data_IF_685018358106
#
_entry.id   IF_685018358106
#
_cell.length_a   1.000
_cell.length_b   1.000
_cell.length_c   1.000
_cell.angle_alpha   90.00
_cell.angle_beta   90.00
_cell.angle_gamma   90.00
#
_symmetry.space_group_name_H-M   'P 1'
#
loop_
_entity.id
_entity.type
_entity.pdbx_description
1 polymer ?
#
# COMPACT_ATOMS: atom_id res chain seq x y z
N UNK A 1 -12.65 16.33 27.31
CA UNK A 1 -12.46 15.64 28.76
C UNK A 1 -12.98 14.23 28.58
N UNK A 2 -12.45 13.07 28.64
CA UNK A 2 -12.84 11.70 28.77
C UNK A 2 -13.87 11.24 29.88
N UNK A 3 -14.55 10.53 29.22
CA UNK A 3 -16.10 10.16 29.94
C UNK A 3 -15.56 8.70 30.46
N UNK A 4 -15.69 7.69 31.46
CA UNK A 4 -15.95 6.47 31.57
C UNK A 4 -17.29 5.59 31.10
N UNK A 5 -16.99 4.43 30.25
CA UNK A 5 -18.11 3.37 29.85
C UNK A 5 -18.70 2.89 31.21
N UNK A 6 -19.46 2.50 30.72
CA UNK A 6 -20.61 1.59 31.78
C UNK A 6 -19.99 -0.01 32.43
N UNK A 7 -19.95 -0.38 33.37
CA UNK A 7 -19.46 -0.97 34.07
C UNK A 7 -19.90 -2.86 33.73
N UNK A 8 -18.46 -3.48 32.95
CA UNK A 8 -18.95 -4.38 32.30
C UNK A 8 -17.41 -5.15 31.31
N UNK A 9 -16.59 -4.28 31.56
CA UNK A 9 -15.19 -4.61 30.60
C UNK A 9 -14.18 -5.50 31.03
N UNK A 10 -14.72 -6.42 31.46
CA UNK A 10 -13.59 -7.64 31.90
C UNK A 10 -12.92 -7.78 30.72
N UNK A 11 -11.46 -8.55 30.31
CA UNK A 11 -11.23 -8.69 29.40
C UNK A 11 -10.29 -10.08 30.25
N UNK A 12 -10.50 -10.98 29.84
CA UNK A 12 -10.29 -12.41 29.90
C UNK A 12 -9.65 -12.93 28.88
N UNK A 13 -8.09 -12.93 29.77
CA UNK A 13 -6.90 -13.23 29.34
C UNK A 13 -6.36 -15.09 30.14
N UNK A 14 -6.01 -15.34 28.87
CA UNK A 14 -5.87 -16.72 29.20
C UNK A 14 -4.13 -17.14 29.99
N UNK A 15 -4.07 -17.47 30.75
CA UNK A 15 -2.79 -17.03 31.63
C UNK A 15 -1.74 -18.33 31.57
N UNK A 16 -2.24 -19.56 32.15
CA UNK A 16 -1.81 -20.86 31.47
C UNK A 16 -2.55 -22.32 31.62
N UNK A 17 -2.63 -23.04 30.40
CA UNK A 17 -3.16 -24.08 30.11
C UNK A 17 -4.70 -23.65 30.37
N UNK A 18 -5.55 -24.51 31.59
CA UNK A 18 -6.95 -24.01 31.24
C UNK A 18 -7.04 -23.22 31.82
N UNK A 19 -6.39 -22.53 32.65
CA UNK A 19 -6.30 -21.22 33.65
C UNK A 19 -6.45 -20.07 32.69
N UNK A 20 -7.83 -19.27 32.91
CA UNK A 20 -7.89 -17.63 32.65
C UNK A 20 -8.53 -16.72 33.87
N UNK A 21 -8.15 -15.43 33.33
CA UNK A 21 -8.47 -14.35 34.55
C UNK A 21 -8.83 -13.12 34.02
N UNK A 22 -9.82 -12.67 34.58
CA UNK A 22 -10.94 -11.75 33.63
C UNK A 22 -9.85 -10.05 34.46
N UNK A 23 -9.60 -9.70 33.69
CA UNK A 23 -8.69 -7.65 33.86
C UNK A 23 -9.51 -7.26 33.50
N UNK A 24 -10.00 -5.82 34.52
CA UNK A 24 -11.15 -5.03 34.60
C UNK A 24 -10.44 -4.04 33.95
N UNK A 25 -10.60 -3.24 33.04
CA UNK A 25 -9.98 -1.85 32.16
C UNK A 25 -11.23 -0.95 31.88
N UNK A 26 -11.15 -0.22 32.66
CA UNK A 26 -11.53 1.37 32.57
C UNK A 26 -11.36 1.89 30.76
N UNK A 27 -13.08 1.52 29.99
CA UNK A 27 -13.11 2.45 28.83
C UNK A 27 -12.99 3.01 29.11
N UNK A 28 -11.87 4.27 28.38
CA UNK A 28 -12.00 5.73 28.08
C UNK A 28 -12.38 5.95 26.77
N UNK A 29 -13.58 7.47 26.90
CA UNK A 29 -13.79 7.61 25.78
C UNK A 29 -14.06 9.08 25.36
N UNK A 30 -13.75 10.13 24.25
CA UNK A 30 -13.66 11.43 23.91
C UNK A 30 -14.78 12.02 23.11
N UNK A 31 -14.75 12.94 22.31
CA UNK A 31 -15.57 13.85 21.43
C UNK A 31 -14.81 13.19 20.32
N UNK A 32 -13.28 12.76 20.45
CA UNK A 32 -12.48 12.44 19.65
C UNK A 32 -12.66 10.57 18.74
N UNK A 33 -12.97 9.99 20.06
CA UNK A 33 -12.92 8.49 19.71
C UNK A 33 -12.35 8.09 21.22
N UNK A 34 -11.61 7.17 20.81
CA UNK A 34 -11.37 6.09 22.27
C UNK A 34 -10.02 6.88 22.64
N UNK A 35 -9.73 6.89 23.85
CA UNK A 35 -9.03 7.07 24.95
C UNK A 35 -8.00 5.87 25.32
N UNK A 36 -6.67 6.42 24.97
CA UNK A 36 -5.18 5.45 25.61
C UNK A 36 -4.83 6.63 26.58
N UNK A 37 -4.49 5.77 27.49
CA UNK A 37 -4.09 6.19 28.81
C UNK A 37 -2.41 5.92 28.85
N UNK A 38 -1.43 6.78 28.80
CA UNK A 38 0.12 6.22 28.99
C UNK A 38 0.69 6.66 30.29
N UNK A 39 1.86 6.34 30.58
CA UNK A 39 2.58 7.51 31.69
C UNK A 39 3.11 8.43 31.27
N UNK A 40 3.14 8.39 30.21
CA UNK A 40 3.93 10.28 29.94
C UNK A 40 2.78 10.93 29.17
N UNK A 41 1.13 10.65 29.08
CA UNK A 41 0.39 11.24 28.74
C UNK A 41 -1.32 10.79 28.05
N UNK A 42 -1.72 11.66 27.78
CA UNK A 42 -3.20 10.80 27.54
C UNK A 42 -3.92 11.21 25.88
N UNK A 43 -3.70 10.25 25.30
CA UNK A 43 -4.20 10.60 24.01
C UNK A 43 -5.75 9.50 23.34
N UNK A 44 -6.29 10.95 22.34
CA UNK A 44 -7.35 10.30 22.20
C UNK A 44 -7.23 10.32 20.79
N UNK A 45 -7.44 8.80 20.17
CA UNK A 45 -7.50 8.43 18.96
C UNK A 45 -8.92 8.75 18.22
N UNK A 46 -8.84 9.06 16.80
CA UNK A 46 -9.83 10.07 15.63
C UNK A 46 -9.67 9.10 14.74
N UNK A 47 -10.43 8.22 13.95
CA UNK A 47 -9.69 7.33 12.65
C UNK A 47 -11.29 7.81 12.04
N UNK A 48 -11.21 8.13 10.93
CA UNK A 48 -11.89 8.28 9.28
C UNK A 48 -12.94 7.09 9.05
N UNK A 49 -14.21 7.56 9.38
CA UNK A 49 -14.89 6.02 8.66
C UNK A 49 -15.18 5.22 10.40
N UNK A 50 -15.03 5.86 11.37
CA UNK A 50 -15.21 5.50 13.18
C UNK A 50 -16.78 4.68 12.79
N UNK A 51 -17.12 3.57 13.43
CA UNK A 51 -18.87 3.30 13.14
C UNK A 51 -19.08 3.01 11.95
N UNK A 52 -18.65 2.85 10.47
CA UNK A 52 -18.52 2.13 9.44
C UNK A 52 -18.82 0.64 9.67
N UNK A 53 -20.03 0.02 8.88
CA UNK A 53 -20.10 -1.31 9.09
C UNK A 53 -20.32 -2.09 7.50
N UNK A 54 -20.22 -1.07 5.88
CA UNK A 54 -21.08 -1.15 5.42
C UNK A 54 -19.37 -1.77 4.36
N UNK A 55 -18.68 -2.37 5.09
CA UNK A 55 -17.44 -2.66 3.79
C UNK A 55 -18.18 -3.85 3.00
N UNK A 56 -18.00 -4.72 3.42
CA UNK A 56 -19.11 -6.18 2.94
C UNK A 56 -19.93 -6.04 1.73
N UNK A 57 -20.98 -5.19 1.94
CA UNK A 57 -21.99 -4.64 1.11
C UNK A 57 -20.74 -3.74 -0.06
N UNK A 58 -20.19 -2.98 0.11
CA UNK A 58 -19.80 -2.14 -0.82
C UNK A 58 -18.59 -3.25 -1.92
N UNK A 59 -17.75 -3.80 -1.26
CA UNK A 59 -16.94 -4.95 -1.50
C UNK A 59 -17.94 -5.97 -2.69
N UNK A 60 -18.98 -5.94 -1.90
CA UNK A 60 -20.55 -6.89 -2.95
C UNK A 60 -20.50 -6.17 -4.14
N UNK A 61 -21.39 -4.62 -4.00
CA UNK A 61 -21.75 -3.87 -4.66
C UNK A 61 -20.77 -3.40 -6.31
N UNK A 62 -19.44 -3.44 -5.81
CA UNK A 62 -18.21 -2.74 -6.78
C UNK A 62 -17.97 -4.20 -7.54
N UNK A 63 -18.05 -5.33 -6.79
CA UNK A 63 -17.37 -6.69 -7.70
C UNK A 63 -18.42 -6.85 -8.60
N UNK A 64 -20.10 -6.52 -8.77
CA UNK A 64 -21.27 -6.93 -9.19
C UNK A 64 -21.72 -5.52 -10.02
N UNK A 65 -20.41 -4.60 -10.01
CA UNK A 65 -21.18 -3.27 -11.34
C UNK A 65 -20.83 -3.96 -12.87
N UNK A 66 -21.22 -3.91 -13.54
CA UNK A 66 -21.13 -4.02 -14.78
C UNK A 66 -20.70 -2.76 -15.76
N UNK A 67 -20.62 -1.70 -14.95
CA UNK A 67 -20.48 -0.54 -15.76
C UNK A 67 -19.82 0.19 -15.27
N UNK A 68 -19.24 0.99 -15.52
CA UNK A 68 -18.12 2.39 -15.27
C UNK A 68 -19.38 2.87 -13.98
N UNK A 69 -20.33 3.35 -14.10
CA UNK A 69 -20.91 4.18 -13.56
C UNK A 69 -21.42 3.12 -12.37
N UNK A 70 -22.21 2.29 -12.46
CA UNK A 70 -22.57 0.95 -11.38
C UNK A 70 -20.86 0.93 -10.33
N UNK A 71 -19.65 0.88 -10.74
CA UNK A 71 -18.83 1.05 -9.83
C UNK A 71 -18.33 1.88 -9.06
N UNK A 72 -18.75 3.13 -10.15
CA UNK A 72 -18.13 4.69 -9.26
C UNK A 72 -19.82 5.01 -8.24
N UNK A 73 -20.90 4.54 -8.17
CA UNK A 73 -22.38 4.50 -7.29
C UNK A 73 -21.24 3.63 -6.18
N UNK A 74 -21.14 2.41 -6.52
CA UNK A 74 -20.67 1.47 -5.37
C UNK A 74 -19.52 2.45 -4.27
N UNK A 75 -18.48 2.65 -5.33
CA UNK A 75 -17.19 3.66 -5.02
C UNK A 75 -17.49 4.47 -3.82
N UNK A 76 -18.81 5.36 -4.44
CA UNK A 76 -19.19 6.75 -3.87
C UNK A 76 -19.92 6.23 -2.04
N UNK A 77 -19.72 5.19 -2.28
CA UNK A 77 -20.35 4.73 -0.27
C UNK A 77 -19.04 4.65 0.37
N UNK A 78 -17.65 4.89 0.21
CA UNK A 78 -16.71 5.26 0.67
C UNK A 78 -16.48 4.64 2.14
N UNK A 79 -17.13 3.72 2.12
CA UNK A 79 -16.87 2.07 3.07
C UNK A 79 -15.19 1.36 3.19
N UNK A 80 -14.49 1.13 1.95
CA UNK A 80 -13.37 0.63 1.91
C UNK A 80 -12.37 1.59 1.28
N UNK A 81 -11.62 2.40 2.01
CA UNK A 81 -10.56 2.99 2.18
C UNK A 81 -9.41 1.92 1.41
N UNK A 82 -8.95 2.64 0.42
CA UNK A 82 -7.94 1.60 -0.63
C UNK A 82 -7.72 2.56 -2.15
N UNK A 83 -6.64 2.43 -2.44
CA UNK A 83 -6.46 2.71 -3.82
C UNK A 83 -7.13 1.54 -5.02
N UNK A 84 -7.88 2.47 -6.15
CA UNK A 84 -8.58 1.49 -6.66
C UNK A 84 -8.09 1.33 -8.32
N UNK A 85 -7.58 0.54 -8.81
CA UNK A 85 -7.83 0.84 -10.51
C UNK A 85 -9.19 0.11 -10.91
N UNK A 86 -9.44 0.51 -11.87
CA UNK A 86 -10.73 -0.30 -12.56
C UNK A 86 -10.70 -0.37 -14.36
N UNK A 87 -11.29 -1.82 -14.44
CA UNK A 87 -11.18 -1.37 -16.20
C UNK A 87 -11.94 -2.63 -16.53
N UNK A 88 -13.02 -2.08 -17.83
CA UNK A 88 -14.38 -3.17 -18.44
C UNK A 88 -13.85 -4.30 -19.96
N UNK A 89 -15.36 -4.00 -19.97
CA UNK A 89 -15.15 -4.78 -21.34
C UNK A 89 -15.81 -3.60 -22.39
N UNK A 90 -16.25 -2.39 -22.18
CA UNK A 90 -16.30 -1.69 -22.96
C UNK A 90 -15.27 -0.77 -23.19
N UNK A 91 -14.07 -0.81 -22.99
CA UNK A 91 -12.81 0.02 -23.12
C UNK A 91 -12.24 0.69 -21.90
N UNK A 92 -12.92 1.09 -20.99
CA UNK A 92 -13.08 1.93 -19.64
C UNK A 92 -11.81 1.51 -18.92
N UNK A 93 -11.14 2.10 -18.40
CA UNK A 93 -9.97 1.99 -17.50
C UNK A 93 -9.37 3.34 -16.71
N UNK A 94 -9.64 2.97 -15.50
CA UNK A 94 -9.85 4.43 -14.76
C UNK A 94 -8.46 4.27 -12.82
N UNK A 95 -8.19 5.22 -12.58
CA UNK A 95 -8.20 4.92 -11.14
C UNK A 95 -8.38 6.17 -10.14
N UNK A 96 -8.70 5.54 -8.90
CA UNK A 96 -9.29 6.39 -8.22
C UNK A 96 -8.51 6.31 -6.51
N UNK A 97 -8.14 7.54 -5.90
CA UNK A 97 -7.72 7.72 -4.86
C UNK A 97 -8.54 7.25 -3.99
N UNK A 98 -9.28 6.61 -3.37
CA UNK A 98 -10.41 6.29 -2.65
C UNK A 98 -10.03 6.03 -1.20
N UNK A 99 -10.28 7.16 -0.82
CA UNK A 99 -10.43 7.76 1.05
C UNK A 99 -11.48 8.22 1.39
N UNK A 100 -11.33 8.45 2.81
CA UNK A 100 -12.52 9.08 3.44
C UNK A 100 -11.81 10.34 3.83
N UNK A 101 -11.14 10.97 3.29
CA UNK A 101 -10.47 12.12 3.76
C UNK A 101 -11.10 13.56 4.75
N UNK A 102 -10.77 13.34 5.80
CA UNK A 102 -11.67 14.07 6.39
C UNK A 102 -11.05 16.22 5.90
N UNK A 103 -12.03 16.85 5.80
CA UNK A 103 -11.35 18.35 6.22
C UNK A 103 -10.97 18.72 7.40
N UNK A 104 -9.71 19.08 7.22
CA UNK A 104 -9.01 19.43 8.16
C UNK A 104 -8.77 21.10 8.13
N UNK A 105 -8.25 21.72 9.40
CA UNK A 105 -7.93 22.52 9.70
C UNK A 105 -6.36 23.09 9.08
N UNK A 106 -6.15 24.41 8.34
CA UNK A 106 -5.12 24.47 7.84
C UNK A 106 -3.97 25.18 9.45
N UNK A 107 -2.89 25.00 9.67
CA UNK A 107 -1.75 25.25 10.15
C UNK A 107 -1.74 24.59 11.44
N UNK A 108 -1.79 22.75 11.22
CA UNK A 108 -1.61 22.36 12.01
C UNK A 108 -0.97 21.03 10.89
N UNK A 109 0.38 20.65 11.69
CA UNK A 109 1.04 19.18 11.55
C UNK A 109 0.42 18.22 11.94
N UNK A 110 -0.55 17.28 10.90
CA UNK A 110 -1.53 16.76 11.02
C UNK A 110 -0.57 14.64 11.27
N UNK A 111 0.28 15.11 11.17
CA UNK A 111 1.29 13.83 11.74
C UNK A 111 1.67 13.77 13.23
N UNK A 112 1.46 14.84 14.00
CA UNK A 112 2.06 14.59 15.17
C UNK A 112 0.34 14.81 16.35
N UNK A 113 0.98 14.33 17.47
CA UNK A 113 0.30 14.97 18.84
C UNK A 113 -0.56 16.17 18.27
N UNK A 114 -2.24 16.79 18.10
CA UNK A 114 -2.03 17.68 18.05
C UNK A 114 -3.01 17.87 19.40
N UNK A 115 -3.31 19.05 19.97
CA UNK A 115 -4.14 19.57 20.91
C UNK A 115 -5.51 19.17 21.08
N UNK A 116 -5.89 18.31 22.10
CA UNK A 116 -7.24 17.66 22.11
C UNK A 116 -8.61 18.52 22.98
N UNK A 117 -7.80 19.94 23.53
CA UNK A 117 -9.01 21.05 24.12
C UNK A 117 -9.68 21.98 23.51
N UNK A 118 -9.62 22.09 21.94
CA UNK A 118 -9.75 22.98 21.12
C UNK A 118 -10.41 22.18 20.03
N UNK A 119 -11.35 23.34 19.75
CA UNK A 119 -12.36 22.59 18.70
C UNK A 119 -12.07 22.30 16.88
N UNK A 120 -11.54 22.95 17.09
CA UNK A 120 -10.26 23.67 15.71
C UNK A 120 -9.80 22.16 15.04
N UNK A 121 -9.09 20.70 15.82
CA UNK A 121 -8.67 19.89 15.57
C UNK A 121 -9.72 18.60 15.77
N UNK A 122 -10.81 18.97 16.16
CA UNK A 122 -12.15 18.08 15.90
C UNK A 122 -12.65 17.77 14.34
N UNK A 123 -12.27 17.45 13.49
CA UNK A 123 -12.70 17.13 12.05
C UNK A 123 -14.01 16.44 12.53
N UNK A 124 -15.37 17.13 11.50
CA UNK A 124 -16.57 16.08 11.32
C UNK A 124 -16.87 16.45 9.71
N UNK A 125 -16.17 16.66 8.94
CA UNK A 125 -16.82 16.54 7.75
C UNK A 125 -15.19 15.98 6.90
N UNK A 126 -16.04 15.73 5.79
CA UNK A 126 -15.23 14.84 4.85
C UNK A 126 -14.92 15.11 3.30
N UNK A 127 -13.58 15.37 2.35
CA UNK A 127 -14.19 15.37 1.05
C UNK A 127 -15.09 14.87 0.28
N UNK A 128 -16.12 15.60 -0.31
CA UNK A 128 -16.67 14.73 -0.62
C UNK A 128 -16.39 13.60 -1.94
N UNK A 129 -16.68 12.76 -2.36
CA UNK A 129 -16.35 11.42 -2.79
C UNK A 129 -16.02 12.23 -4.32
N UNK A 130 -17.06 13.28 -5.48
CA UNK A 130 -16.65 13.40 -6.39
C UNK A 130 -15.27 14.44 -6.34
N UNK A 131 -14.89 14.86 -5.33
CA UNK A 131 -13.54 15.97 -5.52
C UNK A 131 -12.02 15.37 -4.93
N UNK A 132 -12.47 13.71 -4.80
CA UNK A 132 -11.22 12.78 -4.67
C UNK A 132 -10.39 13.15 -5.94
N UNK A 133 -8.93 12.49 -6.34
CA UNK A 133 -7.76 12.49 -7.11
C UNK A 133 -8.78 11.29 -7.91
N UNK A 134 -8.67 11.29 -8.83
CA UNK A 134 -9.31 10.29 -10.10
C UNK A 134 -8.98 10.85 -11.27
N UNK A 135 -8.77 9.40 -12.21
CA UNK A 135 -8.70 9.31 -13.64
C UNK A 135 -9.92 8.52 -14.05
N UNK A 136 -9.57 8.66 -15.53
CA UNK A 136 -10.66 7.78 -15.99
C UNK A 136 -10.76 8.05 -17.79
N UNK A 137 -10.21 7.24 -18.37
CA UNK A 137 -10.21 7.00 -20.10
C UNK A 137 -9.00 7.76 -20.28
N UNK A 138 -7.73 8.43 -19.64
CA UNK A 138 -6.72 9.24 -20.35
C UNK A 138 -6.59 8.70 -21.76
N UNK A 139 -5.95 9.63 -22.45
CA UNK A 139 -5.62 9.93 -23.90
C UNK A 139 -4.43 8.51 -23.70
N UNK A 140 -3.55 8.35 -23.10
CA UNK A 140 -2.41 7.56 -23.16
C UNK A 140 -3.10 6.19 -23.02
N UNK A 141 -4.18 5.79 -22.91
CA UNK A 141 -4.90 4.08 -22.71
C UNK A 141 -4.52 3.49 -21.15
N UNK A 142 -4.30 3.97 -20.36
CA UNK A 142 -3.08 3.14 -19.32
C UNK A 142 -3.49 4.00 -17.94
N UNK A 143 -3.75 3.06 -16.99
CA UNK A 143 -3.60 3.80 -15.54
C UNK A 143 -2.76 2.92 -14.72
N UNK A 144 -1.84 3.34 -14.14
CA UNK A 144 -1.03 2.28 -13.14
C UNK A 144 -1.35 2.92 -11.82
N UNK A 145 -1.05 2.17 -10.54
CA UNK A 145 -0.66 2.14 -9.25
C UNK A 145 0.30 1.70 -8.28
N UNK A 146 1.11 1.92 -8.19
CA UNK A 146 2.43 1.16 -6.97
C UNK A 146 2.73 1.98 -6.03
N UNK A 147 1.34 2.32 -4.99
CA UNK A 147 1.60 2.87 -3.69
C UNK A 147 2.25 3.93 -4.34
N UNK A 148 2.11 5.19 -5.08
CA UNK A 148 2.45 6.27 -5.44
C UNK A 148 1.20 7.28 -5.28
N UNK A 149 1.58 8.08 -5.34
CA UNK A 149 0.99 9.52 -5.75
C UNK A 149 -0.22 9.58 -6.51
N UNK A 150 -1.49 9.89 -6.61
CA UNK A 150 -2.13 9.65 -7.60
C UNK A 150 -2.07 11.15 -9.15
N UNK A 151 -1.66 11.74 -8.53
CA UNK A 151 -0.64 12.90 -9.52
C UNK A 151 -0.34 12.05 -10.76
N UNK A 152 0.33 10.95 -10.60
CA UNK A 152 1.38 10.18 -11.27
C UNK A 152 0.95 8.80 -11.94
N UNK A 153 -0.67 8.57 -12.31
CA UNK A 153 -1.11 7.16 -12.91
C UNK A 153 -1.32 7.27 -13.75
N UNK A 154 -0.72 7.67 -14.38
CA UNK A 154 -0.53 7.80 -15.94
C UNK A 154 0.24 8.68 -17.05
N UNK A 155 0.74 8.78 -17.92
CA UNK A 155 1.38 9.16 -18.50
C UNK A 155 0.94 10.71 -19.59
N UNK A 156 1.43 11.54 -19.57
CA UNK A 156 0.41 13.40 -20.59
C UNK A 156 -1.12 13.23 -19.69
N UNK A 157 -1.33 14.01 -20.23
CA UNK A 157 -2.46 14.91 -19.69
C UNK A 157 -3.82 13.76 -19.13
N UNK A 158 -4.34 14.65 -18.45
CA UNK A 158 -5.91 13.44 -17.16
C UNK A 158 -4.98 13.67 -16.19
N UNK A 159 -4.05 13.30 -15.86
CA UNK A 159 -3.64 13.29 -14.13
C UNK A 159 -3.97 14.46 -13.42
N UNK A 160 -4.60 13.99 -12.05
CA UNK A 160 -5.26 15.16 -10.72
C UNK A 160 -3.97 16.49 -10.96
N UNK A 161 -4.61 17.77 -10.62
CA UNK A 161 -3.39 18.60 -10.66
C UNK A 161 -2.97 18.96 -8.72
N UNK A 162 -2.24 18.23 -8.63
CA UNK A 162 -2.05 18.65 -7.18
C UNK A 162 -2.07 19.58 -6.17
N UNK A 163 -2.06 21.16 -6.86
CA UNK A 163 -2.82 22.12 -6.49
C UNK A 163 -3.66 22.75 -6.12
N UNK A 164 -5.00 21.65 -6.38
CA UNK A 164 -6.57 21.93 -6.69
C UNK A 164 -6.31 20.92 -5.02
N UNK A 165 -5.99 20.45 -4.22
CA UNK A 165 -5.87 19.87 -3.31
C UNK A 165 -4.90 20.58 -1.96
N UNK A 166 -5.69 20.43 -0.73
CA UNK A 166 -5.13 21.05 0.62
C UNK A 166 -3.82 20.00 1.31
N UNK A 167 -2.95 20.39 1.00
CA UNK A 167 -1.97 19.79 2.19
C UNK A 167 -2.51 18.87 3.07
N UNK A 168 -3.54 19.38 4.03
CA UNK A 168 -4.01 18.70 5.08
C UNK A 168 -4.65 18.12 4.75
N UNK A 169 -5.22 17.66 3.02
CA UNK A 169 -5.74 16.21 3.04
C UNK A 169 -4.66 14.93 3.77
N UNK A 170 -3.53 14.88 3.35
CA UNK A 170 -2.37 14.40 3.63
C UNK A 170 -2.44 13.19 2.41
N UNK A 171 -2.76 13.35 1.58
CA UNK A 171 -2.54 12.85 0.12
C UNK A 171 -1.36 12.14 -0.39
N UNK A 172 -0.40 10.94 -0.45
CA UNK A 172 0.90 10.68 -1.00
C UNK A 172 1.15 11.68 -2.25
N UNK A 173 2.18 12.25 -1.81
CA UNK A 173 2.99 12.70 -3.05
C UNK A 173 4.11 12.43 -3.60
N UNK A 174 4.24 11.43 -2.68
CA UNK A 174 5.76 10.66 -3.45
C UNK A 174 4.81 9.37 -4.66
N UNK A 175 6.25 9.70 -5.89
CA UNK A 175 6.06 8.68 -6.53
C UNK A 175 7.47 7.12 -6.39
N UNK A 176 6.66 6.57 -6.57
CA UNK A 176 7.88 4.73 -5.74
C UNK A 176 8.50 4.46 -7.82
N UNK A 177 9.86 3.92 -7.45
CA UNK A 177 10.60 3.99 -8.25
C UNK A 177 10.06 2.80 -9.40
N UNK A 178 9.06 1.80 -8.68
CA UNK A 178 8.08 1.02 -9.15
C UNK A 178 6.87 1.56 -9.87
N UNK A 179 6.59 2.76 -9.35
CA UNK A 179 5.43 3.67 -10.15
C UNK A 179 6.38 4.26 -11.32
N UNK A 180 7.67 4.98 -11.57
CA UNK A 180 8.20 5.66 -12.30
C UNK A 180 8.93 4.72 -13.51
N UNK A 181 9.22 3.36 -13.06
CA UNK A 181 9.31 1.65 -14.05
C UNK A 181 7.89 1.31 -14.76
N UNK A 182 6.48 1.19 -14.24
CA UNK A 182 5.07 1.25 -14.68
C UNK A 182 5.07 2.24 -15.65
N UNK A 183 5.09 3.66 -15.60
CA UNK A 183 5.03 4.42 -16.27
C UNK A 183 5.81 4.50 -17.87
N UNK A 184 7.38 3.94 -17.43
CA UNK A 184 8.36 4.17 -18.35
C UNK A 184 7.58 2.95 -19.43
N UNK A 185 7.33 1.50 -19.06
CA UNK A 185 7.05 0.02 -19.50
C UNK A 185 5.67 0.59 -20.29
N UNK A 186 4.85 1.40 -19.73
CA UNK A 186 3.68 1.48 -20.31
C UNK A 186 3.41 2.85 -21.25
N UNK A 187 4.17 4.04 -20.73
CA UNK A 187 3.98 5.28 -21.64
C UNK A 187 5.29 5.15 -22.79
N UNK A 188 5.78 3.92 -23.09
CA UNK A 188 6.65 4.13 -24.23
C UNK A 188 8.08 4.23 -24.00
N UNK A 189 8.86 3.62 -24.66
CA UNK A 189 10.10 3.43 -25.09
C UNK A 189 11.32 2.26 -24.86
N UNK A 190 11.13 0.49 -26.03
CA UNK A 190 12.06 -0.46 -25.48
C UNK A 190 13.86 0.43 -25.50
N UNK A 191 13.93 1.49 -25.75
CA UNK A 191 15.14 1.90 -26.40
C UNK A 191 15.98 2.45 -24.74
N UNK A 192 15.75 2.31 -23.85
CA UNK A 192 16.33 2.90 -22.81
C UNK A 192 17.75 1.70 -22.54
N UNK A 193 18.70 2.43 -22.24
CA UNK A 193 20.14 1.54 -22.26
C UNK A 193 20.43 1.69 -20.93
N UNK A 194 19.85 2.68 -20.21
CA UNK A 194 20.23 3.18 -18.95
C UNK A 194 19.46 2.94 -17.63
N UNK A 195 18.24 2.25 -17.53
CA UNK A 195 17.41 2.00 -16.35
C UNK A 195 17.90 0.90 -15.69
N UNK A 196 18.33 -0.01 -16.08
CA UNK A 196 19.18 -1.34 -15.51
C UNK A 196 20.35 -0.70 -14.43
N UNK A 197 20.98 -0.08 -14.91
CA UNK A 197 21.95 0.48 -13.88
C UNK A 197 21.84 1.28 -13.13
N UNK A 198 20.78 2.55 -13.27
CA UNK A 198 19.59 3.50 -12.34
C UNK A 198 19.15 2.43 -11.64
N UNK A 199 18.37 1.70 -11.66
CA UNK A 199 17.52 0.48 -10.56
C UNK A 199 18.45 -0.08 -9.36
N UNK A 200 19.80 -0.69 -10.24
CA UNK A 200 20.71 -1.55 -9.51
C UNK A 200 21.61 -0.29 -8.24
N UNK A 201 21.53 0.60 -8.21
CA UNK A 201 22.38 2.09 -8.01
C UNK A 201 21.52 2.45 -6.76
N UNK A 202 19.98 2.32 -7.02
CA UNK A 202 19.23 3.06 -6.30
C UNK A 202 18.02 2.28 -5.46
N UNK A 203 18.87 1.82 -4.58
CA UNK A 203 17.71 0.79 -3.37
C UNK A 203 17.96 1.52 -2.51
N UNK A 204 16.24 1.59 -2.42
CA UNK A 204 16.13 2.64 -0.98
C UNK A 204 16.52 2.20 0.44
N UNK A 205 17.19 3.49 1.01
CA UNK A 205 16.96 3.05 2.97
C UNK A 205 15.86 2.72 2.90
N UNK A 206 15.79 2.26 3.80
CA UNK A 206 14.27 1.86 4.87
C UNK A 206 13.88 3.37 5.55
N UNK A 207 13.01 4.46 4.43
CA UNK A 207 11.86 5.28 5.15
C UNK A 207 12.42 6.55 4.92
N UNK A 208 11.37 6.84 4.40
CA UNK A 208 10.67 8.85 4.47
C UNK A 208 11.93 9.98 4.11
N UNK A 209 13.22 9.46 3.54
CA UNK A 209 13.72 10.81 3.43
C UNK A 209 14.15 10.88 1.76
N UNK A 210 13.36 11.72 1.14
CA UNK A 210 13.56 12.01 -0.05
C UNK A 210 15.58 12.87 -0.54
N UNK A 211 15.89 13.20 0.29
CA UNK A 211 17.06 13.68 0.37
C UNK A 211 18.41 12.62 -0.48
N UNK A 212 18.82 13.81 -1.49
CA UNK A 212 19.60 12.82 -2.49
C UNK A 212 21.28 12.37 -1.83
N UNK A 213 21.02 10.89 -1.72
CA UNK A 213 21.97 9.82 -0.90
C UNK A 213 23.34 10.50 -1.50
N UNK A 214 24.50 10.29 -0.29
CA UNK A 214 25.63 11.34 -0.95
C UNK A 214 26.17 10.54 -1.63
N UNK A 215 27.65 10.57 -2.58
CA UNK A 215 28.50 9.88 -3.16
C UNK A 215 28.77 8.83 -2.22
N UNK A 216 29.26 9.87 -1.19
CA UNK A 216 30.21 8.89 -0.09
C UNK A 216 28.90 7.62 0.68
N UNK A 217 27.99 7.67 0.61
CA UNK A 217 26.91 7.07 1.20
C UNK A 217 27.09 5.98 0.39
N UNK A 218 26.91 6.28 -0.79
CA UNK A 218 26.58 4.89 -1.91
C UNK A 218 28.44 4.56 -2.30
N UNK A 219 29.21 5.14 -2.13
CA UNK A 219 30.33 4.29 -1.95
C UNK A 219 30.79 3.53 -0.80
N UNK A 220 30.09 3.83 0.29
CA UNK A 220 30.09 2.85 1.14
C UNK A 220 29.11 1.84 1.02
N UNK A 221 27.99 1.88 0.48
CA UNK A 221 27.43 0.46 0.61
C UNK A 221 27.48 -0.01 -0.13
N UNK A 222 28.28 0.28 -1.77
CA UNK A 222 28.60 -0.46 -2.37
C UNK A 222 30.08 -1.29 -2.09
N UNK A 223 30.80 -0.91 -1.69
CA UNK A 223 31.88 -1.51 -0.89
C UNK A 223 31.41 -2.87 0.41
N UNK A 224 30.97 -2.39 0.95
CA UNK A 224 29.92 -3.60 2.44
C UNK A 224 28.97 -4.33 1.41
N UNK A 225 28.33 -4.32 0.25
CA UNK A 225 28.20 -5.29 -0.94
C UNK A 225 28.48 -5.52 -1.52
N UNK A 226 30.05 -5.48 -1.78
CA UNK A 226 30.76 -6.33 -2.55
C UNK A 226 31.73 -7.30 -1.46
N UNK A 227 32.04 -6.71 -0.24
CA UNK A 227 32.47 -7.35 0.76
C UNK A 227 31.74 -8.62 1.59
N UNK A 228 30.37 -8.39 1.34
CA UNK A 228 29.20 -9.20 1.86
C UNK A 228 29.37 -10.82 0.42
N UNK A 229 29.45 -9.93 -0.69
CA UNK A 229 29.27 -11.21 -1.68
C UNK A 229 30.28 -12.04 -1.80
N UNK A 230 31.52 -11.42 -1.91
CA UNK A 230 33.01 -11.69 -1.70
C UNK A 230 33.16 -13.14 -0.59
N UNK A 231 32.54 -12.66 0.73
CA UNK A 231 32.91 -13.43 2.02
C UNK A 231 31.91 -14.88 2.05
N UNK A 232 31.00 -14.40 1.21
CA UNK A 232 29.34 -15.44 1.36
C UNK A 232 29.76 -16.52 -0.04
N UNK A 233 29.97 -16.12 -1.20
CA UNK A 233 29.71 -16.60 -2.70
C UNK A 233 30.63 -16.71 -3.36
N UNK A 234 32.04 -16.21 -2.77
CA UNK A 234 33.48 -16.10 -3.00
C UNK A 234 33.36 -15.30 -4.19
N UNK A 235 32.48 -14.49 -5.06
CA UNK A 235 32.84 -13.71 -5.55
C UNK A 235 31.58 -12.47 -5.98
N UNK A 236 31.71 -11.38 -6.80
CA UNK A 236 31.02 -10.79 -6.78
C UNK A 236 29.69 -10.56 -7.52
N UNK A 237 29.41 -11.77 -8.51
CA UNK A 237 28.72 -11.75 -8.85
C UNK A 237 27.89 -12.76 -9.06
N UNK A 238 27.61 -13.66 -7.59
CA UNK A 238 26.94 -14.21 -7.78
C UNK A 238 25.23 -14.19 -8.96
N UNK A 239 24.45 -15.42 -8.89
CA UNK A 239 23.51 -15.04 -9.80
C UNK A 239 22.44 -15.10 -8.75
N UNK A 240 21.69 -13.97 -8.93
CA UNK A 240 20.42 -13.52 -8.06
C UNK A 240 19.92 -14.57 -7.30
N UNK A 241 19.49 -15.94 -8.03
CA UNK A 241 18.47 -16.99 -7.72
C UNK A 241 19.23 -17.89 -6.58
N UNK A 242 20.47 -17.39 -6.70
CA UNK A 242 21.46 -17.71 -5.64
C UNK A 242 21.75 -16.98 -3.91
N UNK A 243 21.21 -16.04 -3.97
CA UNK A 243 21.19 -14.87 -3.13
C UNK A 243 19.99 -14.60 -2.38
N UNK A 244 18.64 -14.86 -3.42
CA UNK A 244 17.57 -14.17 -3.10
C UNK A 244 16.40 -16.11 -3.63
N UNK A 245 15.87 -16.37 -2.16
CA UNK A 245 15.50 -17.85 -2.33
C UNK A 245 13.90 -17.83 -1.66
N UNK A 246 13.25 -18.57 -2.64
CA UNK A 246 12.00 -18.89 -1.69
C UNK A 246 11.85 -20.35 -0.66
N UNK A 247 11.85 -20.08 0.39
CA UNK A 247 11.95 -21.09 1.47
C UNK A 247 10.48 -21.54 2.16
N UNK A 248 9.88 -22.74 1.97
CA UNK A 248 8.54 -23.10 2.42
C UNK A 248 8.55 -24.42 2.62
N UNK A 249 9.17 -24.55 4.35
CA UNK A 249 9.21 -25.87 4.84
C UNK A 249 10.43 -26.78 4.54
N UNK A 250 10.54 -28.11 3.56
CA UNK A 250 11.52 -28.15 3.10
C UNK A 250 11.74 -28.20 1.96
N UNK A 251 10.96 -27.37 0.76
CA UNK A 251 11.40 -26.45 -0.26
C UNK A 251 12.41 -25.22 0.09
N UNK A 252 13.35 -25.41 -0.84
CA UNK A 252 14.12 -23.97 -1.24
C UNK A 252 13.91 -24.24 -2.45
N UNK A 253 14.11 -22.95 -3.20
CA UNK A 253 14.12 -22.64 -4.90
C UNK A 253 14.92 -21.35 -5.15
N UNK A 254 15.12 -21.19 -5.85
CA UNK A 254 15.64 -19.60 -6.50
C UNK A 254 14.91 -18.27 -6.64
N UNK A 255 14.60 -17.45 -6.36
CA UNK A 255 13.14 -16.47 -6.34
C UNK A 255 13.93 -15.16 -7.10
N UNK A 256 13.30 -14.75 -8.15
CA UNK A 256 13.45 -13.67 -9.02
C UNK A 256 12.85 -12.25 -8.20
N UNK A 257 12.51 -11.17 -9.01
CA UNK A 257 11.96 -9.96 -7.71
C UNK A 257 12.97 -9.41 -7.21
N UNK A 258 12.70 -8.24 -6.58
CA UNK A 258 13.72 -7.17 -5.54
C UNK A 258 12.65 -6.56 -4.73
N UNK A 259 13.17 -5.82 -3.62
CA UNK A 259 12.70 -4.43 -2.88
C UNK A 259 12.60 -3.62 -4.26
N UNK A 260 10.68 -3.00 -4.59
CA UNK A 260 10.82 -1.98 -4.84
C UNK A 260 11.25 -1.71 -6.66
N UNK A 261 11.36 -2.67 -7.31
CA UNK A 261 11.33 -3.39 -8.87
C UNK A 261 9.45 -3.40 -9.06
N UNK A 262 9.68 -3.65 -10.25
CA UNK A 262 8.02 -3.89 -10.75
C UNK A 262 7.38 -5.34 -10.01
N UNK A 263 8.51 -6.64 -10.26
CA UNK A 263 8.09 -7.76 -9.63
C UNK A 263 8.75 -7.57 -8.01
N UNK A 264 7.80 -6.83 -7.26
CA UNK A 264 8.46 -6.76 -5.75
C UNK A 264 8.31 -7.66 -4.56
N UNK A 265 9.65 -8.18 -4.23
CA UNK A 265 10.01 -9.27 -3.17
C UNK A 265 10.57 -8.37 -2.68
N UNK A 266 10.47 -8.88 -1.05
CA UNK A 266 10.80 -8.47 0.11
C UNK A 266 11.56 -9.46 0.88
N UNK A 267 12.62 -9.48 0.74
CA UNK A 267 13.39 -10.95 1.49
C UNK A 267 14.02 -10.42 3.01
N UNK A 268 13.95 -10.98 4.00
CA UNK A 268 14.81 -11.19 4.75
C UNK A 268 16.35 -12.32 5.02
N UNK A 269 17.17 -11.18 5.75
CA UNK A 269 18.57 -12.23 6.18
C UNK A 269 18.11 -13.41 6.60
N UNK A 270 18.67 -14.69 6.24
CA UNK A 270 17.70 -15.78 7.05
C UNK A 270 19.31 -16.47 7.69
N UNK A 271 20.17 -15.62 8.17
CA UNK A 271 21.62 -16.11 8.64
C UNK A 271 22.70 -16.93 8.14
N UNK A 272 22.84 -17.49 7.36
CA UNK A 272 23.13 -18.27 6.62
C UNK A 272 23.29 -17.73 4.77
N UNK A 273 23.44 -16.79 5.28
CA UNK A 273 24.19 -15.68 4.04
C UNK A 273 22.90 -15.40 2.38
N UNK A 274 21.70 -16.14 3.00
CA UNK A 274 20.45 -16.17 1.80
C UNK A 274 19.82 -14.63 2.38
N UNK A 275 19.08 -14.35 1.46
CA UNK A 275 17.94 -13.32 1.76
C UNK A 275 16.59 -14.68 1.41
N UNK A 276 15.48 -14.69 2.31
CA UNK A 276 14.52 -15.62 1.97
C UNK A 276 13.02 -14.42 1.80
N UNK A 277 12.61 -14.50 0.84
CA UNK A 277 11.56 -13.90 0.40
C UNK A 277 10.34 -14.10 1.86
N UNK A 278 9.84 -13.16 2.01
CA UNK A 278 8.43 -12.53 3.14
C UNK A 278 7.24 -11.78 2.48
N UNK A 279 7.65 -11.17 1.63
CA UNK A 279 6.57 -10.04 0.98
C UNK A 279 6.75 -9.90 -0.22
N UNK A 280 5.78 -9.90 -1.10
CA UNK A 280 5.80 -9.63 -2.61
C UNK A 280 4.72 -10.34 -3.50
N UNK A 281 4.83 -10.78 -4.38
CA UNK A 281 4.29 -11.24 -5.49
C UNK A 281 3.28 -12.09 -4.48
N UNK A 282 2.13 -12.42 -4.63
CA UNK A 282 0.55 -13.35 -4.14
C UNK A 282 -0.06 -13.91 -5.38
N UNK A 283 -1.23 -13.48 -5.19
CA UNK A 283 -2.20 -13.26 -6.46
C UNK A 283 -2.06 -12.31 -7.23
N UNK A 284 -1.39 -13.06 -8.73
CA UNK A 284 -1.40 -12.13 -9.85
C UNK A 284 -1.94 -12.54 -10.71
N UNK A 285 -3.19 -11.89 -11.53
CA UNK A 285 -3.85 -12.17 -12.45
C UNK A 285 -3.74 -11.45 -14.02
N UNK A 286 -3.79 -11.62 -14.75
CA UNK A 286 -3.93 -10.65 -16.21
C UNK A 286 -5.35 -11.49 -16.34
N UNK A 287 -6.30 -10.65 -17.07
CA UNK A 287 -7.54 -9.99 -17.22
C UNK A 287 -7.71 -10.03 -18.99
N UNK A 288 -8.06 -10.48 -19.61
CA UNK A 288 -8.18 -9.30 -20.84
C UNK A 288 -9.67 -9.80 -21.57
N UNK A 289 -10.26 -8.85 -22.64
CA UNK A 289 -11.42 -8.80 -22.92
C UNK A 289 -11.30 -8.75 -24.67
N UNK A 290 -11.64 -9.66 -24.93
CA UNK A 290 -11.66 -9.26 -26.56
C UNK A 290 -12.51 -8.78 -27.02
N UNK A 291 -12.40 -8.54 -28.90
CA UNK A 291 -13.17 -7.40 -29.21
C UNK A 291 -14.98 -7.91 -29.20
N UNK A 292 -15.22 -8.97 -28.77
CA UNK A 292 -16.61 -9.58 -28.90
C UNK A 292 -16.73 -9.05 -27.55
N UNK A 293 -15.71 -8.86 -26.46
CA UNK A 293 -16.63 -8.41 -25.07
C UNK A 293 -16.13 -9.81 -23.67
N UNK A 294 -15.52 -11.09 -24.71
CA UNK A 294 -15.78 -11.83 -23.84
C UNK A 294 -14.50 -11.43 -22.71
N UNK A 295 -14.45 -12.39 -21.52
CA UNK A 295 -13.54 -11.88 -20.32
C UNK A 295 -12.26 -13.09 -20.53
N UNK A 296 -11.31 -12.76 -20.46
CA UNK A 296 -10.61 -14.26 -20.61
C UNK A 296 -9.72 -13.84 -19.45
N UNK A 297 -9.17 -14.93 -17.92
CA UNK A 297 -7.90 -14.26 -17.40
C UNK A 297 -6.95 -15.76 -17.05
N UNK A 298 -5.75 -15.49 -17.15
CA UNK A 298 -4.61 -16.10 -17.04
C UNK A 298 -4.05 -15.60 -15.40
N UNK A 299 -3.48 -16.60 -14.40
CA UNK A 299 -2.55 -16.16 -13.95
C UNK A 299 -0.92 -16.89 -14.17
N UNK A 300 -0.79 -16.00 -14.93
CA UNK A 300 1.21 -16.67 -15.60
C UNK A 300 2.16 -17.47 -14.31
N UNK A 301 1.78 -18.33 -14.64
CA UNK A 301 1.93 -19.60 -14.16
C UNK A 301 3.86 -18.86 -12.99
N UNK A 302 3.92 -18.35 -12.05
CA UNK A 302 4.48 -18.65 -11.24
C UNK A 302 4.09 -19.93 -10.22
N UNK A 303 5.46 -20.92 -9.95
CA UNK A 303 4.58 -22.51 -9.38
C UNK A 303 3.77 -22.20 -8.70
N UNK A 304 2.62 -22.82 -8.72
CA UNK A 304 1.72 -22.32 -8.12
C UNK A 304 1.53 -22.52 -6.84
N UNK A 305 0.94 -21.39 -5.86
CA UNK A 305 0.92 -21.90 -4.37
C UNK A 305 -0.56 -21.17 -4.16
N UNK A 306 -1.23 -21.50 -4.71
CA UNK A 306 -2.89 -20.87 -4.51
C UNK A 306 -3.89 -21.57 -5.12
N UNK A 307 -3.94 -23.12 -4.93
CA UNK A 307 -5.12 -24.05 -5.47
C UNK A 307 -4.66 -24.87 -4.86
N UNK A 308 -5.23 -25.10 -3.30
CA UNK A 308 -4.90 -26.05 -2.42
C UNK A 308 -5.93 -25.95 -0.96
N UNK A 309 -6.58 -24.50 -0.73
CA UNK A 309 -7.16 -24.57 0.20
C UNK A 309 -8.68 -24.56 -0.08
N UNK A 310 -9.05 -25.61 -0.68
CA UNK A 310 -10.67 -25.73 -0.83
C UNK A 310 -10.54 -27.07 -0.99
N UNK A 311 -9.60 -28.29 -0.54
CA UNK A 311 -10.12 -29.37 -0.70
C UNK A 311 -8.85 -30.15 0.66
N UNK A 312 -9.92 -29.88 1.55
CA UNK A 312 -9.85 -30.74 2.98
C UNK A 312 -10.95 -30.13 4.06
#
# INVERSE_FOLDING_TARGET
>A
MARSGEAGSGIEVKLLGPFSWTFDREPLWSVYGPVIRQPHGTYAVRVAGMGEVRQVEQWYRMNKARTLDEWLDAMSMQAVPSLKVYADRDGHVGYLYNAKLPVRAEGFDWSQYLPGEISRTLWTEYLPFASLPRIVDPPSGFVQSCNGTPFRTTDGPGNPDPAAFSPTLGIETRLTNRGLRALELFGADPGNPRAAVALLTLRPDDGNDPSPVSTGTLQNRLREAAAELKSRFGRLDPAWQDVNRLRRGSVDLGLGGAPDVLRAVCGHEAGDGHLVGVAGDSYVLLVEWDREGRVSSRSPAMTAFLVDMLQL
#
